data_IF_478326816954
#
_entry.id   IF_478326816954
#
_cell.length_a   1.000
_cell.length_b   1.000
_cell.length_c   1.000
_cell.angle_alpha   90.00
_cell.angle_beta   90.00
_cell.angle_gamma   90.00
#
_symmetry.space_group_name_H-M   'P 1'
#
loop_
_entity.id
_entity.type
_entity.pdbx_description
1 polymer ?
#
# COMPACT_ATOMS: atom_id res chain seq x y z
N UNK A 1 -7.44 -9.11 -16.47
CA UNK A 1 -9.15 -9.64 -16.35
C UNK A 1 -9.33 -10.29 -17.66
N UNK A 2 -10.39 -11.61 -17.36
CA UNK A 2 -10.21 -12.25 -18.69
C UNK A 2 -11.41 -11.45 -19.51
N UNK A 3 -11.56 -11.33 -20.41
CA UNK A 3 -12.07 -10.61 -21.58
C UNK A 3 -13.80 -11.69 -21.82
N UNK A 4 -13.61 -13.19 -21.31
CA UNK A 4 -14.82 -13.72 -21.03
C UNK A 4 -15.99 -12.97 -20.19
N UNK A 5 -15.26 -12.78 -19.79
CA UNK A 5 -16.44 -11.98 -18.56
C UNK A 5 -16.88 -10.33 -18.63
N UNK A 6 -16.25 -9.60 -20.16
CA UNK A 6 -16.81 -8.50 -20.06
C UNK A 6 -17.88 -8.30 -21.19
N UNK A 7 -18.61 -7.45 -21.22
CA UNK A 7 -19.84 -6.82 -21.73
C UNK A 7 -20.19 -6.67 -23.01
N UNK A 8 -21.31 -6.50 -23.49
CA UNK A 8 -21.18 -6.06 -25.51
C UNK A 8 -20.40 -5.05 -25.68
N UNK A 9 -20.50 -4.15 -24.18
CA UNK A 9 -19.88 -2.22 -24.41
C UNK A 9 -18.28 -2.07 -23.49
N UNK A 10 -17.94 -2.96 -23.66
CA UNK A 10 -16.64 -3.16 -22.78
C UNK A 10 -16.35 -2.92 -21.43
N UNK A 11 -18.17 -3.40 -20.71
CA UNK A 11 -18.52 -3.61 -19.10
C UNK A 11 -17.11 -4.40 -18.53
N UNK A 12 -15.90 -4.28 -17.95
CA UNK A 12 -15.50 -5.04 -16.96
C UNK A 12 -16.33 -5.57 -15.87
N UNK A 13 -16.06 -6.80 -16.23
CA UNK A 13 -17.10 -7.92 -14.95
C UNK A 13 -18.47 -8.02 -15.32
N UNK A 14 -18.90 -7.84 -16.27
CA UNK A 14 -20.42 -7.74 -16.59
C UNK A 14 -20.82 -8.85 -15.98
N UNK A 15 -20.40 -10.11 -16.45
CA UNK A 15 -21.32 -10.77 -16.20
C UNK A 15 -21.34 -11.79 -14.71
N UNK A 16 -20.40 -11.17 -13.78
CA UNK A 16 -20.71 -11.55 -12.34
C UNK A 16 -21.78 -10.58 -11.95
N UNK A 17 -21.62 -9.19 -12.39
CA UNK A 17 -22.38 -7.82 -12.06
C UNK A 17 -23.77 -8.51 -12.69
N UNK A 18 -24.40 -8.83 -13.43
CA UNK A 18 -25.62 -8.96 -13.78
C UNK A 18 -26.21 -10.69 -13.05
N UNK A 19 -25.06 -11.00 -12.28
CA UNK A 19 -25.38 -12.68 -12.05
C UNK A 19 -25.73 -12.34 -10.42
N UNK A 20 -25.35 -11.24 -9.89
CA UNK A 20 -25.46 -10.74 -8.52
C UNK A 20 -26.35 -9.87 -8.36
N UNK A 21 -27.05 -9.48 -9.17
CA UNK A 21 -27.97 -8.36 -9.14
C UNK A 21 -29.69 -8.94 -8.38
N UNK A 22 -29.89 -8.27 -7.11
CA UNK A 22 -30.78 -8.19 -6.49
C UNK A 22 -30.16 -9.47 -4.67
N UNK A 23 -28.99 -9.61 -5.00
CA UNK A 23 -27.92 -10.21 -4.46
C UNK A 23 -27.10 -9.22 -3.40
N UNK A 24 -26.44 -8.42 -4.21
CA UNK A 24 -25.96 -7.40 -3.53
C UNK A 24 -26.29 -6.13 -4.14
N UNK A 25 -26.17 -5.10 -3.13
CA UNK A 25 -26.76 -3.54 -3.54
C UNK A 25 -25.91 -2.83 -4.40
N UNK A 26 -26.33 -2.49 -5.24
CA UNK A 26 -26.05 -1.45 -6.42
C UNK A 26 -24.65 -0.87 -6.23
N UNK A 27 -24.61 -0.19 -5.15
CA UNK A 27 -23.53 0.92 -5.04
C UNK A 27 -22.48 -0.12 -4.62
N UNK A 28 -22.16 -1.86 -4.46
CA UNK A 28 -21.36 -2.63 -4.17
C UNK A 28 -21.09 -3.45 -5.37
N UNK A 29 -22.10 -4.05 -5.91
CA UNK A 29 -22.26 -4.51 -7.13
C UNK A 29 -21.37 -3.87 -8.72
N UNK A 30 -22.26 -2.61 -8.48
CA UNK A 30 -22.04 -1.53 -9.68
C UNK A 30 -20.57 -0.66 -9.68
N UNK A 31 -19.97 -1.28 -8.68
CA UNK A 31 -18.89 -0.13 -7.86
C UNK A 31 -17.67 -0.51 -9.02
N UNK A 32 -17.06 0.40 -9.55
CA UNK A 32 -15.95 0.68 -10.68
C UNK A 32 -14.61 1.31 -10.08
N UNK A 33 -14.63 1.91 -8.63
CA UNK A 33 -13.56 2.17 -7.77
C UNK A 33 -12.66 0.87 -8.02
N UNK A 34 -11.45 0.85 -8.47
CA UNK A 34 -10.25 -0.45 -8.43
C UNK A 34 -10.27 -0.10 -6.31
N UNK A 35 -10.88 -1.28 -5.56
CA UNK A 35 -10.33 -1.66 -4.52
C UNK A 35 -8.69 -1.01 -4.24
N UNK A 36 -8.18 -0.57 -3.23
CA UNK A 36 -6.86 -0.05 -2.89
C UNK A 36 -6.64 -1.25 -2.26
N UNK A 37 -5.28 -1.88 -2.63
CA UNK A 37 -4.88 -3.12 -1.87
C UNK A 37 -4.14 -1.55 -0.89
N UNK A 38 -3.86 -2.98 0.45
CA UNK A 38 -3.35 -2.48 1.54
C UNK A 38 -3.96 -1.12 1.89
N UNK A 39 -5.07 -1.03 2.09
CA UNK A 39 -5.71 0.34 2.53
C UNK A 39 -5.63 0.15 4.54
N UNK A 40 -5.12 -0.60 4.49
CA UNK A 40 -5.52 -0.69 5.69
C UNK A 40 -3.79 -0.42 6.04
N UNK A 41 -2.49 -0.64 5.73
CA UNK A 41 -1.13 -0.53 5.84
C UNK A 41 -0.70 0.32 6.58
N UNK A 42 -1.40 1.78 6.33
CA UNK A 42 -0.67 2.94 7.40
C UNK A 42 -1.51 2.95 8.70
N UNK A 43 -2.40 1.72 9.10
CA UNK A 43 -3.18 2.00 10.36
C UNK A 43 -2.15 0.46 10.90
N UNK A 44 -1.68 -0.23 10.04
CA UNK A 44 -1.04 -1.34 10.91
C UNK A 44 0.79 -1.24 10.76
N UNK A 45 0.83 0.03 10.05
CA UNK A 45 2.05 0.82 10.49
C UNK A 45 2.27 1.48 12.03
N UNK A 46 1.24 1.97 12.03
CA UNK A 46 1.27 2.73 13.57
C UNK A 46 0.82 1.41 14.66
N UNK A 47 0.44 0.72 14.32
CA UNK A 47 -0.08 -0.43 15.53
C UNK A 47 1.16 -0.61 16.13
N UNK A 48 2.02 -1.27 14.88
CA UNK A 48 3.76 -1.45 14.99
C UNK A 48 4.20 -0.23 14.94
N UNK A 49 4.73 0.81 15.52
CA UNK A 49 5.06 2.02 15.37
C UNK A 49 6.16 1.77 15.81
N UNK A 50 6.58 0.96 17.34
CA UNK A 50 8.11 1.02 17.79
C UNK A 50 9.05 0.32 16.84
N UNK A 51 8.26 -1.27 16.21
CA UNK A 51 9.08 -1.94 15.08
C UNK A 51 9.79 -0.86 13.79
N UNK A 52 8.44 -0.12 13.36
CA UNK A 52 9.07 1.02 12.36
C UNK A 52 10.30 1.66 13.15
N UNK A 53 10.49 1.92 14.02
CA UNK A 53 11.36 2.81 14.40
C UNK A 53 12.60 2.11 14.93
N UNK A 54 12.16 1.09 14.93
CA UNK A 54 13.49 0.26 15.42
C UNK A 54 14.26 -0.51 14.31
N UNK A 55 13.37 -0.49 12.69
CA UNK A 55 13.64 -0.64 11.80
C UNK A 55 14.50 0.20 10.55
N UNK A 56 13.84 1.91 11.48
CA UNK A 56 15.00 2.82 10.43
C UNK A 56 16.03 3.16 11.31
N UNK A 57 16.19 2.53 12.67
CA UNK A 57 17.94 2.70 13.25
C UNK A 57 18.70 1.33 12.57
N UNK A 58 18.18 0.78 12.42
CA UNK A 58 18.71 -1.06 12.04
C UNK A 58 19.07 -0.69 10.37
N UNK A 59 18.38 0.34 9.89
CA UNK A 59 18.79 0.71 8.19
C UNK A 59 19.83 1.97 8.29
N UNK A 60 20.06 2.51 9.44
CA UNK A 60 20.99 3.47 9.31
C UNK A 60 22.79 2.96 9.14
N UNK A 61 22.75 2.49 8.73
CA UNK A 61 24.54 2.59 8.42
C UNK A 61 24.94 2.12 7.14
N UNK A 62 26.46 2.13 6.98
CA UNK A 62 26.93 3.31 6.25
C UNK A 62 27.19 2.71 4.69
N UNK A 63 26.40 1.15 4.80
CA UNK A 63 26.45 0.08 3.51
C UNK A 63 25.13 0.61 2.46
N UNK A 64 24.16 0.79 3.75
CA UNK A 64 22.25 0.98 3.31
C UNK A 64 22.50 2.82 2.76
N UNK A 65 23.28 3.38 3.28
CA UNK A 65 22.86 4.77 3.40
C UNK A 65 23.63 5.37 1.94
N UNK A 66 24.80 4.51 1.69
CA UNK A 66 25.11 5.04 -0.14
C UNK A 66 24.09 4.26 -0.84
N UNK A 67 22.70 3.95 -0.78
CA UNK A 67 21.53 3.81 -1.61
C UNK A 67 20.82 4.42 -1.25
N UNK A 68 20.11 4.46 0.03
CA UNK A 68 19.04 5.03 0.65
C UNK A 68 19.26 6.42 1.11
N UNK A 69 17.97 6.93 0.54
CA UNK A 69 17.49 8.22 1.57
C UNK A 69 17.06 8.03 2.33
N UNK A 70 17.63 7.84 3.81
CA UNK A 70 16.83 7.93 5.40
C UNK A 70 16.07 9.35 5.86
N UNK A 71 16.46 10.36 5.11
CA UNK A 71 15.50 11.67 5.28
C UNK A 71 14.44 11.43 5.09
N UNK A 72 13.95 10.88 3.26
CA UNK A 72 12.63 10.43 2.54
C UNK A 72 11.90 9.12 3.23
N UNK A 73 13.19 8.52 4.03
CA UNK A 73 11.95 7.21 4.99
C UNK A 73 11.16 8.14 6.14
N UNK A 74 11.98 8.42 7.09
CA UNK A 74 11.80 8.99 8.28
C UNK A 74 10.62 9.92 8.20
N UNK A 75 10.66 10.84 6.80
CA UNK A 75 9.64 11.76 6.13
C UNK A 75 7.86 10.89 5.52
N UNK A 76 8.92 9.76 5.10
CA UNK A 76 7.27 9.22 4.67
C UNK A 76 6.89 8.34 6.00
N UNK A 77 7.91 8.11 7.03
CA UNK A 77 7.05 7.49 8.55
C UNK A 77 6.14 8.78 8.75
N UNK A 78 6.61 10.28 9.16
CA UNK A 78 6.55 11.02 9.70
C UNK A 78 5.02 11.52 9.35
N UNK A 79 4.93 11.20 8.32
CA UNK A 79 3.73 12.06 7.21
C UNK A 79 2.76 10.89 7.97
N UNK A 80 2.71 9.58 7.90
CA UNK A 80 1.71 8.41 8.32
C UNK A 80 1.54 8.78 10.08
N UNK A 81 2.63 9.00 10.46
CA UNK A 81 2.02 9.29 11.95
C UNK A 81 1.18 10.64 12.37
N UNK A 82 1.35 11.39 11.41
CA UNK A 82 0.37 12.93 11.36
C UNK A 82 -0.73 12.69 10.67
N UNK A 83 -1.05 12.01 9.61
CA UNK A 83 -2.52 12.00 9.46
C UNK A 83 -2.46 10.68 8.41
N UNK A 84 -3.20 9.59 8.36
CA UNK A 84 -3.12 8.74 7.35
C UNK A 84 -4.36 9.31 6.18
N UNK A 85 -3.75 9.12 5.38
CA UNK A 85 -4.18 10.04 3.98
C UNK A 85 -3.97 9.12 2.72
N UNK A 86 -4.77 8.55 1.94
CA UNK A 86 -4.31 8.01 0.44
C UNK A 86 -2.58 8.69 0.07
N UNK A 87 -2.61 9.76 0.13
CA UNK A 87 -1.25 10.12 0.01
C UNK A 87 -0.14 8.99 0.70
N UNK A 88 -0.40 9.25 2.31
CA UNK A 88 0.68 9.25 3.58
C UNK A 88 0.50 7.36 3.21
N UNK A 89 -0.81 6.73 3.29
CA UNK A 89 -0.58 5.58 3.29
C UNK A 89 0.05 4.59 1.83
N UNK A 90 0.14 5.62 0.54
CA UNK A 90 0.82 5.05 -0.69
C UNK A 90 2.27 5.66 -0.42
N UNK A 91 2.84 6.53 0.40
CA UNK A 91 4.35 6.82 0.85
C UNK A 91 5.05 5.69 1.53
N UNK A 92 4.04 5.34 2.60
CA UNK A 92 4.63 4.34 3.10
C UNK A 92 5.09 3.06 2.65
N UNK A 93 3.61 2.51 1.58
CA UNK A 93 3.82 1.01 0.65
C UNK A 93 5.29 1.55 -0.15
N UNK A 94 5.23 3.05 -0.80
CA UNK A 94 6.30 2.87 -2.17
C UNK A 94 7.92 3.10 -1.38
N UNK A 95 7.73 4.20 -0.06
CA UNK A 95 9.30 4.80 0.25
C UNK A 95 9.54 4.00 1.72
N UNK A 96 8.65 3.61 2.60
CA UNK A 96 9.24 3.62 3.78
C UNK A 96 9.46 2.10 3.86
N UNK A 97 8.39 1.08 3.14
CA UNK A 97 8.55 -0.23 3.72
C UNK A 97 9.63 -1.29 2.30
N UNK A 98 9.41 -0.23 1.54
CA UNK A 98 10.92 -0.64 0.53
C UNK A 98 12.26 -0.52 0.62
N UNK A 99 12.35 0.91 1.24
CA UNK A 99 13.36 1.37 1.63
C UNK A 99 13.81 0.35 2.82
N UNK A 100 12.97 0.07 3.75
CA UNK A 100 13.36 -0.40 4.91
C UNK A 100 13.94 -2.17 4.29
N UNK A 101 12.76 -2.41 3.49
CA UNK A 101 13.71 -3.82 2.99
C UNK A 101 14.82 -4.10 2.38
N UNK A 102 15.06 -3.09 1.39
CA UNK A 102 16.55 -2.44 0.65
C UNK A 102 17.36 -2.17 1.59
N UNK A 103 17.29 -1.90 2.84
CA UNK A 103 18.15 -1.42 3.65
C UNK A 103 18.71 -2.31 4.79
N UNK A 104 17.61 -3.04 5.06
CA UNK A 104 18.05 -4.04 5.87
C UNK A 104 18.74 -5.21 5.23
N UNK A 105 18.73 -5.67 3.94
CA UNK A 105 19.32 -6.46 2.74
C UNK A 105 20.61 -6.00 2.55
N UNK A 106 20.85 -5.12 2.51
CA UNK A 106 21.82 -4.24 2.31
C UNK A 106 23.38 -4.16 3.65
N UNK A 107 22.51 -4.59 4.82
CA UNK A 107 23.20 -4.13 6.09
C UNK A 107 23.69 -5.56 6.16
N UNK A 108 23.57 -6.89 5.72
CA UNK A 108 23.15 -8.21 5.82
C UNK A 108 22.26 -8.88 7.03
N UNK A 109 21.39 -8.02 7.27
CA UNK A 109 19.91 -8.93 8.05
C UNK A 109 19.33 -9.44 7.00
#
# INVERSE_FOLDING_TARGET
PDAIFDGPAGVDRYLMRAAMAGLLPDEVRLNTMRGRQSADLAGRLLASGEEVEASLVAVDAPRANAYLDLNKLRHAWADVRRQITAKSTHRAGTILLRGVLAGLYLNGD
#
